data_IF_932175249134
#
_entry.id   IF_932175249134
#
_cell.length_a   1.000
_cell.length_b   1.000
_cell.length_c   1.000
_cell.angle_alpha   90.00
_cell.angle_beta   90.00
_cell.angle_gamma   90.00
#
_symmetry.space_group_name_H-M   'P 1'
#
loop_
_entity.id
_entity.type
_entity.pdbx_description
1 polymer ?
#
# COMPACT_ATOMS: atom_id res chain seq x y z
N UNK A 1 -6.62 -3.74 -12.55
CA UNK A 1 -7.24 -3.87 -11.49
C UNK A 1 -8.74 -4.23 -11.33
N UNK A 2 -8.66 -5.57 -10.43
CA UNK A 2 -9.45 -6.58 -10.84
C UNK A 2 -10.33 -5.97 -9.10
N UNK A 3 -11.32 -5.89 -9.28
CA UNK A 3 -12.35 -5.93 -7.85
C UNK A 3 -13.63 -6.78 -7.53
N UNK A 4 -13.56 -7.90 -6.65
CA UNK A 4 -14.60 -8.45 -6.77
C UNK A 4 -15.13 -8.74 -5.29
N UNK A 5 -16.30 -8.67 -5.18
CA UNK A 5 -16.96 -8.52 -3.79
C UNK A 5 -18.11 -9.81 -3.78
N UNK A 6 -18.04 -10.95 -2.76
CA UNK A 6 -18.86 -12.12 -2.65
C UNK A 6 -19.33 -11.59 -1.43
N UNK A 7 -20.79 -11.70 -1.65
CA UNK A 7 -21.94 -11.39 -0.07
C UNK A 7 -22.61 -11.72 -1.06
N UNK A 8 -24.21 -12.49 0.17
CA UNK A 8 -25.10 -13.04 -0.29
C UNK A 8 -26.37 -12.18 -0.10
N UNK A 9 -26.05 -10.22 0.14
CA UNK A 9 -26.27 -9.89 0.22
C UNK A 9 -26.39 -8.57 -1.21
N UNK A 10 -26.95 -8.44 -2.18
CA UNK A 10 -26.59 -7.63 -3.48
C UNK A 10 -26.23 -6.27 -3.33
N UNK A 11 -27.43 -5.54 -2.33
CA UNK A 11 -27.31 -4.41 -2.31
C UNK A 11 -25.68 -4.00 -1.38
N UNK A 12 -25.19 -4.52 -0.53
CA UNK A 12 -24.21 -4.79 0.30
C UNK A 12 -23.68 -4.84 -0.59
N UNK A 13 -23.24 -5.46 -1.69
CA UNK A 13 -21.97 -5.68 -2.49
C UNK A 13 -21.99 -4.99 -3.14
N UNK A 14 -22.85 -4.51 -4.02
CA UNK A 14 -22.85 -3.10 -4.55
C UNK A 14 -22.00 -2.28 -3.76
N UNK A 15 -22.42 -1.68 -2.83
CA UNK A 15 -22.11 -0.75 -2.09
C UNK A 15 -20.58 -0.86 -1.43
N UNK A 16 -20.15 -2.05 -1.01
CA UNK A 16 -18.43 -2.23 -0.92
C UNK A 16 -17.82 -2.44 -1.94
N UNK A 17 -18.06 -3.16 -3.43
CA UNK A 17 -17.39 -2.28 -4.88
C UNK A 17 -17.21 -0.99 -5.17
N UNK A 18 -18.15 -0.53 -4.66
CA UNK A 18 -18.03 0.79 -4.94
C UNK A 18 -17.14 1.87 -3.87
N UNK A 19 -17.41 1.46 -2.41
CA UNK A 19 -16.41 2.19 -1.42
C UNK A 19 -14.69 1.78 -1.82
N UNK A 20 -14.58 0.40 -1.99
CA UNK A 20 -13.22 -0.17 -2.26
C UNK A 20 -13.12 0.32 -3.63
N UNK A 21 -13.83 0.74 -4.92
CA UNK A 21 -12.96 1.27 -6.05
C UNK A 21 -12.76 3.15 -5.64
N UNK A 22 -13.88 3.95 -4.98
CA UNK A 22 -13.42 5.05 -4.18
C UNK A 22 -12.19 4.86 -3.35
N UNK A 23 -11.63 4.34 -2.63
CA UNK A 23 -10.92 4.02 -1.53
C UNK A 23 -9.63 4.14 -2.32
N UNK A 24 -9.48 3.10 -3.44
CA UNK A 24 -8.33 2.39 -4.05
C UNK A 24 -7.67 3.58 -5.43
N UNK A 25 -9.20 4.23 -5.71
CA UNK A 25 -8.75 5.36 -6.57
C UNK A 25 -8.25 6.79 -6.37
N UNK A 26 -8.36 6.80 -4.99
CA UNK A 26 -7.01 7.64 -4.07
C UNK A 26 -6.41 7.33 -3.47
N UNK A 27 -5.76 6.48 -3.35
CA UNK A 27 -4.58 6.11 -3.28
C UNK A 27 -3.47 5.96 -3.78
N UNK A 28 -2.43 6.00 -3.32
CA UNK A 28 -1.09 6.83 -4.08
C UNK A 28 -0.50 5.20 -4.93
N UNK A 29 -0.95 3.70 -4.52
CA UNK A 29 -0.58 2.89 -4.44
C UNK A 29 -1.19 1.67 -5.45
N UNK A 30 -2.51 2.90 -6.19
CA UNK A 30 -3.27 2.19 -6.85
C UNK A 30 -2.78 1.30 -8.07
N UNK A 31 -1.60 1.86 -8.56
CA UNK A 31 -0.86 1.18 -9.68
C UNK A 31 0.10 -0.34 -9.31
N UNK A 32 -0.03 0.12 -7.86
CA UNK A 32 0.76 -1.39 -7.33
C UNK A 32 -0.36 -2.50 -7.09
N UNK A 33 -1.46 -2.11 -7.09
CA UNK A 33 -2.79 -2.95 -6.63
C UNK A 33 -3.04 -4.49 -7.91
N UNK A 34 -2.83 -5.56 -7.93
CA UNK A 34 -3.04 -6.40 -9.05
C UNK A 34 -4.47 -6.76 -9.27
N UNK A 35 -5.15 -7.18 -7.64
CA UNK A 35 -6.59 -7.27 -7.66
C UNK A 35 -7.11 -7.19 -6.02
N UNK A 36 -8.56 -6.94 -6.03
CA UNK A 36 -8.88 -7.43 -4.51
C UNK A 36 -10.03 -7.58 -4.56
N UNK A 37 -10.14 -8.89 -3.52
CA UNK A 37 -11.12 -9.85 -3.33
C UNK A 37 -11.95 -9.34 -1.73
N UNK A 38 -12.71 -9.32 -1.58
CA UNK A 38 -13.77 -9.58 -0.67
C UNK A 38 -14.63 -10.39 -0.76
N UNK A 39 -14.67 -10.91 0.76
CA UNK A 39 -15.69 -11.88 1.05
C UNK A 39 -17.14 -11.56 2.24
N UNK A 40 -17.80 -11.29 2.41
CA UNK A 40 -18.77 -11.14 3.21
C UNK A 40 -19.99 -11.94 3.55
N UNK A 41 -20.30 -11.94 5.05
CA UNK A 41 -22.10 -12.53 4.88
C UNK A 41 -22.47 -11.88 6.11
N UNK A 42 -23.63 -11.18 5.70
CA UNK A 42 -24.94 -10.86 6.78
C UNK A 42 -25.54 -11.68 7.86
N UNK A 43 -24.93 -13.05 7.73
CA UNK A 43 -25.79 -14.05 8.59
C UNK A 43 -24.67 -14.32 9.30
N UNK A 44 -23.10 -14.65 9.05
CA UNK A 44 -21.67 -14.59 9.91
C UNK A 44 -21.27 -12.85 10.02
N UNK A 45 -20.51 -12.52 11.56
CA UNK A 45 -19.77 -11.58 11.60
C UNK A 45 -18.57 -11.87 10.93
N UNK A 46 -18.30 -12.09 9.88
CA UNK A 46 -17.03 -12.38 9.27
C UNK A 46 -16.44 -10.94 8.19
N UNK A 47 -15.58 -10.52 7.64
CA UNK A 47 -15.44 -10.31 6.87
C UNK A 47 -13.71 -10.28 5.94
N UNK A 48 -13.75 -10.94 5.38
CA UNK A 48 -12.29 -11.35 4.55
C UNK A 48 -11.63 -10.38 3.57
N UNK A 49 -10.76 -9.84 3.73
CA UNK A 49 -10.31 -9.04 2.33
C UNK A 49 -8.61 -9.86 1.87
N UNK A 50 -8.57 -9.50 0.74
CA UNK A 50 -7.50 -10.40 0.12
C UNK A 50 -6.91 -9.10 -0.62
N UNK A 51 -5.82 -8.78 -0.77
CA UNK A 51 -5.20 -7.87 -1.54
C UNK A 51 -3.82 -8.10 -1.96
N UNK A 52 -3.97 -8.72 -3.59
CA UNK A 52 -2.65 -8.69 -4.27
C UNK A 52 -2.15 -7.40 -5.22
N UNK A 53 -0.97 -7.80 -5.02
CA UNK A 53 -0.37 -6.38 -5.19
C UNK A 53 1.69 -6.90 -5.89
N UNK A 54 1.75 -6.04 -6.70
CA UNK A 54 3.23 -6.37 -7.56
C UNK A 54 4.20 -5.51 -6.14
N UNK A 55 5.42 -6.18 -5.73
CA UNK A 55 6.25 -5.76 -4.58
C UNK A 55 7.23 -4.73 -5.66
N UNK A 56 7.24 -3.64 -5.40
CA UNK A 56 8.84 -2.99 -5.93
C UNK A 56 9.77 -3.09 -4.69
N UNK A 57 11.31 -3.52 -5.70
CA UNK A 57 12.24 -3.98 -5.35
C UNK A 57 13.39 -2.41 -5.52
N UNK A 58 13.37 -1.83 -6.16
CA UNK A 58 14.03 -0.75 -6.74
C UNK A 58 13.88 0.65 -5.12
N UNK A 59 14.90 1.28 -5.31
CA UNK A 59 15.59 2.46 -4.02
C UNK A 59 16.00 3.65 -4.74
N UNK A 60 15.57 4.86 -4.60
CA UNK A 60 16.28 5.89 -4.81
C UNK A 60 16.91 6.30 -3.94
N UNK A 61 18.00 6.71 -4.53
CA UNK A 61 19.40 7.88 -3.53
C UNK A 61 19.39 8.80 -3.86
N UNK A 62 19.77 9.25 -2.75
CA UNK A 62 20.03 11.14 -3.07
C UNK A 62 20.93 11.67 -4.19
N UNK A 63 21.84 10.50 -5.15
CA UNK A 63 22.48 10.75 -5.78
C UNK A 63 21.89 10.96 -7.02
N UNK A 64 20.57 9.89 -7.61
CA UNK A 64 20.02 9.49 -8.51
C UNK A 64 18.68 10.64 -8.64
N UNK A 65 18.74 12.00 -7.87
CA UNK A 65 17.64 12.01 -7.67
C UNK A 65 17.86 13.47 -7.96
N UNK A 66 18.48 14.36 -7.92
CA UNK A 66 19.08 15.75 -7.54
C UNK A 66 20.27 16.50 -8.52
N UNK A 67 19.99 17.17 -8.69
CA UNK A 67 21.09 18.35 -9.38
C UNK A 67 21.95 19.32 -8.27
N UNK A 68 23.25 19.31 -8.53
CA UNK A 68 24.28 19.76 -7.20
C UNK A 68 24.66 21.02 -7.95
N UNK A 69 25.22 22.50 -7.30
CA UNK A 69 26.01 23.48 -7.72
C UNK A 69 25.99 24.00 -7.17
N UNK A 70 27.66 23.82 -6.82
CA UNK A 70 28.81 24.45 -5.57
C UNK A 70 28.37 25.97 -5.92
N UNK A 71 27.90 26.94 -4.88
CA UNK A 71 28.41 28.32 -4.66
C UNK A 71 29.47 28.92 -3.38
N UNK A 72 29.79 29.99 -3.28
CA UNK A 72 30.51 30.65 -2.54
C UNK A 72 30.12 30.03 -1.05
N UNK A 73 28.33 30.18 -0.38
CA UNK A 73 28.04 29.67 0.92
C UNK A 73 27.43 28.29 0.94
N UNK A 74 27.80 27.44 0.24
CA UNK A 74 27.14 25.92 0.26
C UNK A 74 27.05 25.32 -0.84
N UNK A 75 26.33 24.00 -0.69
CA UNK A 75 25.69 23.50 -2.28
C UNK A 75 24.26 23.88 -2.45
N UNK A 76 24.02 24.75 -3.37
CA UNK A 76 22.48 24.16 -3.99
C UNK A 76 22.32 23.13 -4.47
N UNK A 77 21.31 21.75 -4.22
CA UNK A 77 20.88 20.85 -4.43
C UNK A 77 19.28 20.96 -5.28
N UNK A 78 19.27 20.56 -6.05
CA UNK A 78 17.88 20.67 -7.26
C UNK A 78 17.17 19.08 -7.25
N UNK A 79 16.14 19.37 -6.65
CA UNK A 79 15.41 18.37 -6.50
C UNK A 79 14.01 18.31 -7.52
N UNK A 80 13.86 18.34 -8.87
CA UNK A 80 12.47 18.56 -9.82
C UNK A 80 11.68 17.49 -9.62
N UNK A 81 11.62 16.18 -8.62
CA UNK A 81 10.51 15.84 -8.69
C UNK A 81 10.11 15.50 -6.81
N UNK A 82 9.17 16.23 -6.88
CA UNK A 82 8.39 16.64 -5.83
C UNK A 82 8.04 15.07 -5.03
N UNK A 83 7.85 13.92 -5.26
CA UNK A 83 7.61 12.61 -4.83
C UNK A 83 8.59 11.91 -3.40
N UNK A 84 10.47 12.79 -4.59
CA UNK A 84 11.88 12.74 -3.66
C UNK A 84 11.89 13.81 -2.62
N UNK A 85 11.16 15.20 -2.98
CA UNK A 85 11.80 16.28 -2.26
C UNK A 85 11.43 15.97 -0.80
N UNK A 86 10.59 15.42 -0.02
CA UNK A 86 10.24 14.62 1.39
C UNK A 86 11.80 13.89 2.29
N UNK A 87 11.80 13.06 1.29
CA UNK A 87 12.53 12.53 1.66
C UNK A 87 14.45 12.93 1.42
N UNK A 88 14.57 13.90 0.60
CA UNK A 88 15.81 14.96 0.26
C UNK A 88 15.95 15.57 1.46
N UNK A 89 14.57 16.41 1.93
CA UNK A 89 14.75 17.20 3.13
C UNK A 89 14.88 16.24 4.38
N UNK A 90 14.80 15.41 4.78
CA UNK A 90 14.92 14.09 5.75
C UNK A 90 16.26 14.04 5.48
N UNK A 91 16.66 13.78 5.08
CA UNK A 91 18.64 13.37 4.94
C UNK A 91 19.37 14.25 4.74
N UNK A 92 19.10 15.40 4.17
CA UNK A 92 19.66 16.90 4.85
C UNK A 92 19.38 17.63 6.23
N UNK A 93 18.44 17.39 6.60
CA UNK A 93 18.32 17.71 7.91
C UNK A 93 18.76 16.87 9.04
N UNK A 94 18.90 15.52 8.65
CA UNK A 94 19.27 14.47 9.85
C UNK A 94 20.66 14.67 9.92
N UNK A 95 21.17 14.97 8.36
CA UNK A 95 23.12 15.13 8.10
C UNK A 95 23.48 16.59 8.54
N UNK A 96 22.96 17.91 8.21
CA UNK A 96 23.90 19.26 8.33
C UNK A 96 22.70 19.85 9.31
N UNK A 97 21.29 19.25 9.76
CA UNK A 97 20.78 20.23 10.75
C UNK A 97 19.90 21.67 9.60
N UNK A 98 18.54 21.83 10.99
CA UNK A 98 17.50 22.52 9.74
C UNK A 98 18.49 23.94 9.44
N UNK A 99 19.33 24.41 10.58
CA UNK A 99 20.53 25.95 10.90
C UNK A 99 20.84 25.74 9.31
N UNK A 100 21.71 24.72 8.78
CA UNK A 100 22.29 24.80 7.78
C UNK A 100 21.62 24.40 6.42
N UNK A 101 20.19 24.23 6.25
CA UNK A 101 19.52 23.85 5.53
C UNK A 101 18.36 24.66 5.09
N UNK A 102 18.38 25.85 3.66
CA UNK A 102 17.27 26.60 3.41
C UNK A 102 16.89 26.24 2.23
N UNK A 103 15.34 26.16 2.77
CA UNK A 103 14.84 25.86 1.08
C UNK A 103 14.39 27.60 0.34
N UNK A 104 15.42 27.75 -0.88
CA UNK A 104 15.43 29.00 -1.86
C UNK A 104 14.52 28.54 -2.52
N UNK A 105 13.47 27.65 -3.06
CA UNK A 105 12.37 27.27 -3.51
C UNK A 105 11.35 26.08 -3.53
N UNK A 106 10.78 25.82 -4.64
CA UNK A 106 10.06 24.20 -4.62
C UNK A 106 10.70 23.18 -4.67
N UNK A 107 12.02 23.51 -5.49
CA UNK A 107 12.67 22.44 -5.88
C UNK A 107 14.08 22.82 -5.31
N UNK A 108 14.53 23.84 -4.66
CA UNK A 108 15.70 23.88 -4.77
C UNK A 108 16.26 24.34 -3.11
N UNK A 109 17.35 23.29 -2.57
CA UNK A 109 18.04 23.75 -1.20
C UNK A 109 19.42 24.26 -1.03
N UNK A 110 19.59 25.31 -0.22
CA UNK A 110 20.77 25.37 0.18
C UNK A 110 21.22 24.99 1.38
N UNK A 111 22.62 24.07 1.10
CA UNK A 111 23.07 23.44 2.18
C UNK A 111 24.13 24.40 2.42
N UNK A 112 24.97 24.63 3.57
CA UNK A 112 25.56 25.12 4.04
C UNK A 112 26.72 24.03 4.79
N UNK A 113 27.52 23.44 3.64
CA UNK A 113 28.50 22.66 4.49
C UNK A 113 28.71 21.80 2.97
N UNK A 114 29.42 20.63 3.09
CA UNK A 114 29.93 19.78 1.58
C UNK A 114 29.27 18.77 2.13
N UNK A 115 28.69 18.53 1.00
CA UNK A 115 27.73 17.19 0.60
C UNK A 115 28.79 15.58 0.74
N UNK A 116 29.47 14.88 1.08
CA UNK A 116 30.12 13.67 0.70
C UNK A 116 29.27 12.87 0.62
N UNK A 117 30.47 11.63 -0.38
CA UNK A 117 29.80 10.51 -0.46
C UNK A 117 28.29 9.64 -0.26
N UNK A 118 28.79 9.56 1.37
CA UNK A 118 28.12 8.82 2.24
C UNK A 118 26.30 9.30 2.62
N UNK A 119 26.29 11.07 1.97
CA UNK A 119 25.13 11.67 1.79
C UNK A 119 24.55 11.60 0.82
N UNK A 120 25.47 11.67 -0.65
CA UNK A 120 25.04 11.05 -1.57
C UNK A 120 24.33 10.06 -1.65
N UNK A 121 24.90 8.93 -1.41
CA UNK A 121 24.20 7.37 -1.48
C UNK A 121 23.18 7.02 -0.67
N UNK A 122 22.64 7.86 0.20
CA UNK A 122 21.46 8.06 1.64
C UNK A 122 20.13 7.75 0.74
N UNK A 123 19.03 6.66 0.88
CA UNK A 123 18.02 6.39 0.57
C UNK A 123 17.44 7.41 0.67
N UNK A 124 16.49 7.79 -0.36
CA UNK A 124 15.84 9.53 -0.07
C UNK A 124 13.74 8.73 -0.36
N UNK A 125 13.87 7.17 -1.17
CA UNK A 125 12.62 7.26 -1.17
C UNK A 125 12.42 5.67 -2.00
N UNK A 126 11.34 4.91 -0.60
CA UNK A 126 11.83 3.70 -0.44
C UNK A 126 10.06 2.79 -1.12
N UNK A 127 10.29 2.37 -2.02
CA UNK A 127 8.91 2.32 -2.46
C UNK A 127 8.50 1.16 -2.08
N UNK A 128 8.76 -0.04 -1.57
CA UNK A 128 8.54 -1.12 -0.36
C UNK A 128 7.85 -0.40 0.72
N UNK A 129 8.46 0.81 1.41
CA UNK A 129 7.88 1.15 3.11
C UNK A 129 6.71 2.06 2.10
N UNK A 130 6.47 2.71 0.99
CA UNK A 130 5.31 3.45 0.72
C UNK A 130 4.51 2.25 0.48
N UNK A 131 4.31 1.47 -0.43
CA UNK A 131 3.21 0.24 -0.47
C UNK A 131 2.65 -0.42 0.73
N UNK A 132 3.86 -0.57 1.29
CA UNK A 132 3.39 -1.19 3.46
C UNK A 132 2.53 -0.09 3.66
N UNK A 133 2.82 1.52 3.93
CA UNK A 133 2.13 2.31 4.63
C UNK A 133 0.49 2.66 3.51
N UNK A 134 0.77 2.29 2.55
CA UNK A 134 -0.48 2.58 1.35
C UNK A 134 -1.22 1.34 2.13
N UNK A 135 -1.17 0.28 1.70
CA UNK A 135 -1.61 -0.98 2.11
C UNK A 135 -2.89 -1.16 3.32
N UNK A 136 -1.86 -0.51 4.78
CA UNK A 136 -2.41 -0.05 5.87
C UNK A 136 -3.45 0.78 5.47
N UNK A 137 -3.37 2.41 5.20
CA UNK A 137 -4.07 2.68 4.83
C UNK A 137 -5.52 2.17 4.13
N UNK A 138 -5.38 1.39 3.24
CA UNK A 138 -6.36 0.97 2.38
C UNK A 138 -7.24 -0.12 3.05
N UNK A 139 -6.15 -0.67 4.11
CA UNK A 139 -7.31 -1.73 4.85
C UNK A 139 -8.27 -0.73 5.57
N UNK A 140 -7.26 0.07 6.44
CA UNK A 140 -8.29 0.47 7.46
C UNK A 140 -9.59 1.77 7.02
N UNK A 141 -9.54 1.62 5.67
CA UNK A 141 -10.75 2.94 4.97
C UNK A 141 -11.71 1.53 4.71
N UNK A 142 -11.45 0.42 3.89
CA UNK A 142 -12.00 -1.03 3.19
C UNK A 142 -12.57 -1.52 4.58
N UNK A 143 -12.08 -2.18 5.91
CA UNK A 143 -11.98 -2.97 6.58
C UNK A 143 -13.75 -2.61 7.34
N UNK A 144 -14.82 -2.89 7.98
CA UNK A 144 -16.03 -2.08 8.40
C UNK A 144 -15.54 -1.88 9.89
N UNK A 145 -15.84 -0.99 10.28
CA UNK A 145 -15.59 -0.54 11.58
C UNK A 145 -15.94 -1.10 12.73
N UNK A 146 -17.22 -2.20 13.00
CA UNK A 146 -17.72 -2.66 13.45
C UNK A 146 -16.66 -4.39 13.89
N UNK A 147 -16.16 -4.29 12.71
CA UNK A 147 -15.15 -5.83 13.05
C UNK A 147 -13.78 -5.25 12.84
N UNK A 148 -13.91 -4.98 14.74
CA UNK A 148 -12.53 -4.97 15.50
C UNK A 148 -11.34 -5.92 15.67
N UNK A 149 -12.37 -6.96 15.36
CA UNK A 149 -10.88 -8.21 16.14
C UNK A 149 -10.53 -8.72 14.68
N UNK A 150 -9.31 -8.61 14.31
CA UNK A 150 -8.44 -8.48 12.98
C UNK A 150 -7.21 -9.61 12.99
N UNK A 151 -7.18 -10.03 12.26
CA UNK A 151 -6.34 -11.19 11.74
C UNK A 151 -5.50 -10.93 10.23
N UNK A 152 -4.36 -10.16 10.41
CA UNK A 152 -3.61 -10.29 9.01
C UNK A 152 -2.43 -11.04 8.83
N UNK A 153 -2.45 -11.61 7.59
CA UNK A 153 -1.48 -12.64 7.08
C UNK A 153 -0.90 -12.30 5.97
N UNK A 154 0.41 -11.79 6.07
CA UNK A 154 1.62 -11.42 4.95
C UNK A 154 1.67 -12.26 4.11
N UNK A 155 1.92 -11.96 3.23
CA UNK A 155 2.86 -12.80 2.00
C UNK A 155 3.46 -12.10 0.90
N UNK A 156 4.66 -12.48 0.38
CA UNK A 156 5.20 -11.83 -0.44
C UNK A 156 4.55 -10.37 -1.41
N UNK A 157 3.61 -10.85 -2.20
CA UNK A 157 2.47 -9.98 -2.85
C UNK A 157 1.29 -10.16 -2.52
N UNK A 158 1.31 -10.68 -1.59
CA UNK A 158 -0.79 -10.53 -1.13
C UNK A 158 -0.56 -10.06 0.44
N UNK A 159 -1.63 -9.42 0.84
CA UNK A 159 -1.89 -9.49 2.72
C UNK A 159 -3.76 -10.16 2.28
N UNK A 160 -3.83 -10.66 3.77
CA UNK A 160 -5.08 -11.31 3.79
C UNK A 160 -5.13 -10.29 4.95
N UNK A 161 -6.55 -10.11 5.31
CA UNK A 161 -7.48 -9.34 6.69
C UNK A 161 -8.56 -10.25 6.50
N UNK A 162 -8.59 -10.66 7.71
CA UNK A 162 -10.07 -11.40 8.17
C UNK A 162 -9.78 -10.71 9.41
N UNK A 163 -11.27 -10.09 9.54
CA UNK A 163 -11.87 -9.08 10.68
C UNK A 163 -13.07 -10.06 10.81
N UNK A 164 -13.56 -9.68 12.07
CA UNK A 164 -14.89 -9.93 12.68
C UNK A 164 -15.51 -9.31 14.09
N UNK A 165 -16.72 -9.41 14.53
CA UNK A 165 -17.45 -8.70 15.54
C UNK A 165 -16.78 -9.35 16.83
N UNK A 166 -16.75 -11.07 16.27
CA UNK A 166 -16.39 -12.02 17.20
C UNK A 166 -15.41 -12.50 16.86
N UNK A 167 -14.70 -13.66 18.26
CA UNK A 167 -13.41 -13.88 17.97
C UNK A 167 -13.09 -14.66 16.17
N UNK A 168 -12.33 -14.33 16.53
CA UNK A 168 -11.44 -15.26 14.78
C UNK A 168 -11.85 -16.65 14.69
N UNK A 169 -12.12 -17.32 13.69
CA UNK A 169 -12.68 -19.04 13.52
C UNK A 169 -11.57 -19.55 12.93
N UNK A 170 -10.82 -20.76 13.50
CA UNK A 170 -10.36 -21.27 12.13
C UNK A 170 -10.50 -21.90 11.03
N UNK A 171 -12.09 -22.11 10.87
CA UNK A 171 -12.63 -22.16 9.96
C UNK A 171 -12.47 -21.22 8.66
N UNK A 172 -12.85 -20.28 9.14
CA UNK A 172 -12.42 -18.43 8.41
C UNK A 172 -10.77 -18.35 8.20
N UNK A 173 -10.39 -18.74 8.88
CA UNK A 173 -8.84 -18.54 8.43
C UNK A 173 -8.48 -19.57 7.03
N UNK A 174 -8.86 -21.31 7.22
CA UNK A 174 -8.88 -21.97 6.12
C UNK A 174 -9.24 -21.58 4.60
N UNK A 175 -10.62 -20.79 5.16
CA UNK A 175 -11.17 -19.83 4.50
C UNK A 175 -10.71 -19.26 3.31
N UNK A 176 -10.10 -18.63 4.49
CA UNK A 176 -9.74 -17.26 3.50
C UNK A 176 -7.85 -17.90 2.96
N UNK A 177 -7.41 -18.58 3.22
CA UNK A 177 -6.57 -18.78 2.69
C UNK A 177 -6.73 -19.72 1.83
N UNK A 178 -7.53 -20.33 1.39
CA UNK A 178 -8.58 -21.08 0.43
C UNK A 178 -8.45 -20.23 -0.39
N UNK A 179 -9.41 -19.11 -0.74
CA UNK A 179 -9.86 -18.26 -1.50
C UNK A 179 -8.81 -17.22 -2.05
N UNK A 180 -7.54 -16.94 -1.63
CA UNK A 180 -5.90 -16.23 -1.81
C UNK A 180 -5.19 -17.72 -2.56
N UNK A 181 -5.50 -19.04 -2.46
CA UNK A 181 -4.55 -20.06 -3.26
C UNK A 181 -5.77 -20.32 -4.81
N UNK A 182 -6.86 -20.02 -4.27
CA UNK A 182 -7.93 -20.14 -5.48
C UNK A 182 -7.63 -19.22 -6.34
N UNK A 183 -8.11 -17.73 -5.87
CA UNK A 183 -7.81 -16.79 -6.04
C UNK A 183 -6.81 -16.32 -7.53
N UNK A 184 -5.64 -17.00 -6.97
CA UNK A 184 -4.18 -16.81 -7.62
C UNK A 184 -4.02 -17.27 -9.09
N UNK A 185 -4.59 -18.58 -8.89
CA UNK A 185 -5.12 -19.32 -10.56
C UNK A 185 -6.34 -19.58 -10.95
N UNK A 186 -6.86 -19.07 -12.27
CA UNK A 186 -8.29 -19.59 -13.04
C UNK A 186 -8.70 -18.32 -12.83
N UNK A 187 -9.00 -18.04 -13.62
CA UNK A 187 -9.95 -18.28 -15.16
C UNK A 187 -11.50 -19.05 -14.34
N UNK A 188 -12.58 -18.72 -15.10
CA UNK A 188 -13.83 -19.23 -14.24
C UNK A 188 -14.13 -20.63 -14.68
N UNK A 189 -14.29 -21.06 -13.60
CA UNK A 189 -15.03 -22.15 -13.54
C UNK A 189 -16.23 -22.63 -12.51
N UNK A 190 -17.09 -22.96 -13.29
CA UNK A 190 -18.56 -22.72 -12.61
C UNK A 190 -18.52 -24.06 -11.50
N UNK A 191 -18.59 -24.04 -10.44
CA UNK A 191 -19.32 -24.65 -9.57
C UNK A 191 -20.39 -25.22 -9.88
N UNK A 192 -20.43 -27.11 -9.82
CA UNK A 192 -21.43 -27.66 -10.55
C UNK A 192 -23.08 -27.43 -9.63
N UNK A 193 -23.83 -27.18 -10.14
CA UNK A 193 -25.14 -27.42 -9.81
C UNK A 193 -25.65 -28.99 -9.32
N UNK A 194 -25.59 -28.78 -7.89
CA UNK A 194 -26.14 -30.14 -7.07
C UNK A 194 -27.10 -31.00 -8.09
N UNK A 195 -26.70 -32.07 -9.07
CA UNK A 195 -28.06 -33.30 -8.78
C UNK A 195 -28.59 -33.84 -7.39
N UNK A 196 -29.77 -32.92 -7.60
CA UNK A 196 -30.43 -34.11 -6.43
C UNK A 196 -30.61 -35.19 -6.90
N UNK A 197 -30.88 -36.80 -7.08
CA UNK A 197 -31.54 -37.54 -7.20
C UNK A 197 -31.19 -39.02 -5.61
N UNK A 198 -32.21 -38.80 -4.95
CA UNK A 198 -32.87 -40.27 -4.58
C UNK A 198 -34.02 -40.47 -5.07
#
# INVERSE_FOLDING_TARGET
MNIRVECPDEEAKAAFERTISSVISDSPIKSAIKDIYVYTNPEEPVFILIINYSKPTWKVKLVDAVKMRSTKDGTIVTCENDKYFPGLMRVLWERFGRENTEQLSRYEVMVRGEIHEDVLNSVIFDPEKELAKGLIDVIIRIVPEGFRIRKYIWKEEAVIVISSEDPIKDEWVKMAMNMWEVGSFVHPTPVYRGSLQA
#
